data_IF_027497477458
#
_entry.id   IF_027497477458
#
_cell.length_a   1.000
_cell.length_b   1.000
_cell.length_c   1.000
_cell.angle_alpha   90.00
_cell.angle_beta   90.00
_cell.angle_gamma   90.00
#
_symmetry.space_group_name_H-M   'P 1'
#
loop_
_entity.id
_entity.type
_entity.pdbx_description
1 polymer ?
#
# COMPACT_ATOMS: atom_id res chain seq x y z
N UNK A 1 -19.44 -16.74 15.66
CA UNK A 1 -17.47 -16.37 15.33
C UNK A 1 -18.18 -17.32 13.91
N UNK A 2 -18.54 -18.55 13.86
CA UNK A 2 -18.60 -19.19 12.73
C UNK A 2 -18.86 -18.71 11.29
N UNK A 3 -20.14 -17.25 11.31
CA UNK A 3 -20.44 -16.56 10.22
C UNK A 3 -19.32 -16.19 9.88
N UNK A 4 -18.05 -15.58 10.23
CA UNK A 4 -17.16 -14.73 10.09
C UNK A 4 -15.93 -15.59 9.62
N UNK A 5 -16.23 -16.90 10.73
CA UNK A 5 -14.85 -18.34 9.91
C UNK A 5 -14.73 -18.14 8.10
N UNK A 6 -16.09 -18.61 7.84
CA UNK A 6 -16.66 -18.75 6.72
C UNK A 6 -16.32 -17.89 5.15
N UNK A 7 -16.16 -16.07 6.04
CA UNK A 7 -15.58 -15.02 4.76
C UNK A 7 -14.24 -14.89 5.17
N UNK A 8 -13.42 -16.00 5.90
CA UNK A 8 -11.79 -15.30 6.21
C UNK A 8 -11.14 -15.85 4.67
N UNK A 9 -11.97 -16.65 4.28
CA UNK A 9 -10.83 -17.20 2.69
C UNK A 9 -10.70 -15.69 1.19
N UNK A 10 -11.87 -14.78 1.92
CA UNK A 10 -12.41 -14.05 0.91
C UNK A 10 -11.51 -12.71 1.53
N UNK A 11 -11.62 -12.36 2.87
CA UNK A 11 -11.16 -11.36 3.43
C UNK A 11 -10.21 -10.33 3.39
N UNK A 12 -9.11 -11.60 3.06
CA UNK A 12 -7.59 -10.82 2.08
C UNK A 12 -8.32 -9.77 1.41
N UNK A 13 -9.26 -9.96 0.43
CA UNK A 13 -9.24 -8.95 -0.54
C UNK A 13 -9.61 -7.35 0.40
N UNK A 14 -10.45 -6.91 1.57
CA UNK A 14 -10.29 -6.00 1.95
C UNK A 14 -9.18 -5.18 2.02
N UNK A 15 -7.58 -5.38 2.30
CA UNK A 15 -6.60 -4.71 2.50
C UNK A 15 -6.32 -4.60 1.02
N UNK A 16 -6.35 -5.71 0.17
CA UNK A 16 -5.83 -5.78 -1.42
C UNK A 16 -6.07 -4.45 -2.01
N UNK A 17 -7.48 -4.23 -1.70
CA UNK A 17 -8.36 -3.35 -2.71
C UNK A 17 -7.81 -1.87 -2.03
N UNK A 18 -7.66 -2.03 -0.53
CA UNK A 18 -7.44 -0.80 0.22
C UNK A 18 -6.24 -0.17 -0.77
N UNK A 19 -5.26 -0.77 -0.31
CA UNK A 19 -3.62 -0.57 -1.01
C UNK A 19 -3.82 0.06 -2.21
N UNK A 20 -4.64 -0.96 -3.11
CA UNK A 20 -4.35 -1.05 -4.30
C UNK A 20 -5.04 0.35 -4.75
N UNK A 21 -6.03 0.74 -4.24
CA UNK A 21 -6.71 2.00 -4.62
C UNK A 21 -6.22 3.19 -4.04
N UNK A 22 -5.06 3.22 -2.95
CA UNK A 22 -4.65 4.28 -2.07
C UNK A 22 -2.85 5.08 -3.26
N UNK A 23 -2.70 3.17 -3.66
CA UNK A 23 -1.49 3.28 -4.56
C UNK A 23 -1.45 3.66 -6.25
N UNK A 24 -2.91 3.75 -6.20
CA UNK A 24 -3.29 3.78 -8.48
C UNK A 24 -3.64 5.24 -7.59
N UNK A 25 -4.40 5.52 -7.05
CA UNK A 25 -4.53 7.20 -6.69
C UNK A 25 -4.12 7.89 -6.72
N UNK A 26 -2.91 7.97 -5.81
CA UNK A 26 -1.18 8.66 -6.01
C UNK A 26 -0.56 8.36 -6.50
N UNK A 27 -0.37 7.29 -7.43
CA UNK A 27 0.29 6.91 -8.27
C UNK A 27 0.22 7.54 -10.00
N UNK A 28 -1.05 7.38 -10.22
CA UNK A 28 -1.64 7.77 -11.53
C UNK A 28 -1.36 9.27 -12.18
N UNK A 29 -1.03 10.20 -10.86
CA UNK A 29 -0.95 11.65 -11.68
C UNK A 29 0.68 11.74 -11.80
N UNK A 30 1.74 10.59 -11.13
CA UNK A 30 2.62 10.79 -11.06
C UNK A 30 3.25 9.93 -12.41
N UNK A 31 2.44 9.43 -13.37
CA UNK A 31 3.03 8.72 -14.37
C UNK A 31 2.38 9.36 -15.24
N UNK A 32 0.88 9.98 -15.24
CA UNK A 32 -0.23 10.59 -16.32
C UNK A 32 0.60 12.12 -16.09
N UNK A 33 0.55 13.02 -15.62
CA UNK A 33 1.49 14.34 -15.01
C UNK A 33 2.54 14.25 -14.80
N UNK A 34 3.82 13.41 -15.06
CA UNK A 34 4.92 13.43 -14.43
C UNK A 34 5.70 14.50 -14.52
N UNK A 35 5.36 15.50 -15.47
CA UNK A 35 6.56 17.06 -15.43
C UNK A 35 5.81 17.79 -14.13
N UNK A 36 4.21 18.12 -14.52
CA UNK A 36 3.70 18.75 -13.06
C UNK A 36 3.88 18.30 -11.74
N UNK A 37 3.85 16.95 -11.55
CA UNK A 37 4.38 16.76 -10.20
C UNK A 37 5.40 16.57 -9.77
N UNK A 38 6.70 16.43 -10.53
CA UNK A 38 8.33 16.40 -10.72
C UNK A 38 8.45 18.33 -10.41
N UNK A 39 7.80 18.69 -10.82
CA UNK A 39 7.56 20.73 -10.74
C UNK A 39 7.64 20.52 -9.46
N UNK A 40 6.14 20.06 -8.80
CA UNK A 40 5.07 20.59 -7.22
C UNK A 40 6.27 20.07 -6.39
N UNK A 41 6.70 18.42 -6.69
CA UNK A 41 7.80 18.01 -5.81
C UNK A 41 9.05 18.55 -5.54
N UNK A 42 9.31 19.25 -6.46
CA UNK A 42 11.01 19.88 -6.50
C UNK A 42 11.64 18.66 -7.13
N UNK A 43 11.47 17.58 -7.81
CA UNK A 43 12.37 16.42 -7.94
C UNK A 43 12.24 16.30 -9.45
N UNK A 44 13.81 15.24 -9.34
CA UNK A 44 13.54 14.98 -10.91
C UNK A 44 12.48 14.67 -11.55
N UNK A 45 12.22 14.69 -12.87
CA UNK A 45 11.21 13.87 -13.33
C UNK A 45 11.57 12.31 -13.80
N UNK A 46 12.49 11.58 -13.94
CA UNK A 46 13.11 10.36 -13.48
C UNK A 46 12.57 9.95 -12.63
N UNK A 47 12.89 10.55 -11.22
CA UNK A 47 12.50 9.64 -10.39
C UNK A 47 10.88 9.79 -10.11
N UNK A 48 10.27 10.66 -10.38
CA UNK A 48 9.03 11.12 -10.07
C UNK A 48 8.02 9.93 -11.28
N UNK A 49 8.54 9.52 -12.07
CA UNK A 49 8.04 8.37 -13.18
C UNK A 49 8.39 7.56 -12.48
N UNK A 50 9.65 6.89 -12.16
CA UNK A 50 10.07 5.65 -11.17
C UNK A 50 9.13 5.37 -10.49
N UNK A 51 8.89 6.20 -9.16
CA UNK A 51 7.87 6.21 -8.16
C UNK A 51 6.68 5.78 -8.47
N UNK A 52 6.06 6.64 -9.46
CA UNK A 52 4.26 6.47 -10.14
C UNK A 52 4.22 4.84 -10.82
N UNK A 53 5.64 4.71 -11.51
CA UNK A 53 5.35 3.32 -12.04
C UNK A 53 5.36 2.00 -10.85
N UNK A 54 6.23 2.45 -9.91
CA UNK A 54 6.35 1.02 -8.91
C UNK A 54 5.15 1.52 -8.34
N UNK A 55 4.66 2.59 -7.86
CA UNK A 55 2.97 2.53 -6.92
C UNK A 55 1.84 1.90 -8.13
N UNK A 56 1.69 2.42 -9.15
CA UNK A 56 0.69 1.53 -10.00
C UNK A 56 0.84 0.23 -9.78
N UNK A 57 2.03 -0.36 -10.49
CA UNK A 57 2.58 -1.26 -11.27
C UNK A 57 2.71 -2.48 -9.90
N UNK A 58 3.32 -1.66 -8.50
CA UNK A 58 3.01 -2.46 -7.22
C UNK A 58 1.12 -2.69 -7.07
N UNK A 59 0.36 -1.91 -7.06
CA UNK A 59 -0.92 -1.98 -6.97
C UNK A 59 -1.57 -3.20 -8.01
N UNK A 60 -1.00 -3.01 -9.09
CA UNK A 60 -1.63 -4.28 -10.35
C UNK A 60 -1.05 -5.27 -9.88
N UNK A 61 0.44 -5.46 -8.95
CA UNK A 61 0.54 -6.78 -9.06
C UNK A 61 -0.22 -7.42 -7.38
N UNK A 62 -0.63 -6.64 -6.63
CA UNK A 62 -1.03 -6.88 -5.58
C UNK A 62 -2.62 -7.01 -5.87
N UNK A 63 -3.30 -6.93 -7.02
CA UNK A 63 -4.49 -7.32 -7.43
C UNK A 63 -4.18 -8.59 -8.19
N UNK A 64 -3.52 -8.29 -8.90
CA UNK A 64 -3.37 -9.86 -9.22
C UNK A 64 -2.76 -10.93 -8.60
N UNK A 65 -1.83 -10.95 -8.05
CA UNK A 65 -1.49 -11.36 -6.85
C UNK A 65 -2.28 -12.11 -6.01
N UNK A 66 -4.01 -11.59 -6.20
CA UNK A 66 -4.61 -11.75 -5.02
C UNK A 66 -5.97 -12.88 -5.72
N UNK A 67 -5.73 -13.10 -7.09
CA UNK A 67 -6.03 -14.57 -7.84
C UNK A 67 -4.87 -15.50 -8.50
N UNK A 68 -3.64 -14.60 -8.53
CA UNK A 68 -2.28 -15.20 -9.56
C UNK A 68 -1.44 -15.66 -8.63
N UNK A 69 -0.28 -15.46 -8.80
CA UNK A 69 0.48 -16.10 -8.03
C UNK A 69 1.31 -15.56 -7.07
N UNK A 70 1.86 -16.32 -5.94
CA UNK A 70 1.79 -15.69 -5.00
C UNK A 70 3.29 -14.55 -5.07
N UNK A 71 4.37 -14.69 -5.56
CA UNK A 71 5.21 -13.86 -5.92
C UNK A 71 4.77 -12.40 -6.00
N UNK A 72 3.52 -12.61 -7.02
CA UNK A 72 2.97 -11.10 -7.15
C UNK A 72 2.65 -10.43 -5.94
N UNK A 73 2.00 -11.16 -4.97
CA UNK A 73 1.51 -10.38 -3.75
C UNK A 73 2.67 -10.24 -3.02
N UNK A 74 3.85 -10.51 -2.59
CA UNK A 74 5.33 -10.89 -2.07
C UNK A 74 6.12 -9.24 -2.55
N UNK A 75 6.06 -9.13 -3.73
CA UNK A 75 6.58 -8.13 -4.11
C UNK A 75 5.93 -7.03 -4.51
N UNK A 76 4.60 -6.83 -4.81
CA UNK A 76 3.79 -5.67 -4.45
C UNK A 76 3.83 -5.12 -2.72
N UNK A 77 4.06 -6.31 -2.24
CA UNK A 77 4.03 -5.43 -0.10
C UNK A 77 5.49 -4.80 -0.08
N UNK A 78 6.73 -5.70 -0.84
CA UNK A 78 8.18 -4.89 -0.94
C UNK A 78 8.01 -3.52 -1.38
N UNK A 79 7.34 -3.50 -2.51
CA UNK A 79 7.58 -2.18 -3.30
C UNK A 79 6.31 -1.21 -2.54
N UNK A 80 5.95 -1.42 -2.22
CA UNK A 80 4.67 -0.34 -1.02
C UNK A 80 5.60 0.14 0.07
N UNK A 81 6.53 -1.02 0.96
CA UNK A 81 6.94 -1.23 1.94
C UNK A 81 8.02 -0.10 1.89
N UNK A 82 8.90 -0.15 0.58
CA UNK A 82 9.97 0.86 0.26
C UNK A 82 9.36 1.98 -0.16
N UNK A 83 8.25 2.56 -0.83
CA UNK A 83 7.50 3.50 -1.15
C UNK A 83 7.50 4.28 -0.14
N UNK A 84 6.65 3.70 1.31
CA UNK A 84 6.45 4.18 2.07
C UNK A 84 7.71 4.83 3.53
N UNK A 85 8.60 3.93 3.20
CA UNK A 85 9.96 4.09 3.80
C UNK A 85 10.41 5.76 3.23
N UNK A 86 10.49 5.50 2.32
CA UNK A 86 10.97 6.93 1.58
C UNK A 86 9.92 8.35 1.69
N UNK A 87 8.23 7.83 1.75
CA UNK A 87 7.18 9.39 2.32
C UNK A 87 7.40 9.37 3.23
N UNK A 88 7.65 8.35 4.54
CA UNK A 88 8.07 9.05 5.98
C UNK A 88 9.09 9.63 6.34
N UNK A 89 10.61 9.27 5.41
CA UNK A 89 11.23 10.18 5.96
C UNK A 89 11.65 11.21 5.29
N UNK A 90 11.24 11.66 3.69
CA UNK A 90 11.58 12.46 3.30
C UNK A 90 10.04 13.60 3.29
N UNK A 91 8.99 13.28 3.90
CA UNK A 91 7.77 14.26 3.98
C UNK A 91 6.94 13.81 5.36
N UNK A 92 6.72 12.82 5.64
CA UNK A 92 5.71 12.50 6.93
C UNK A 92 6.68 13.09 8.58
N UNK A 93 7.62 12.42 8.15
CA UNK A 93 8.07 12.32 9.77
C UNK A 93 8.48 13.71 10.54
N UNK A 94 9.20 14.41 9.49
CA UNK A 94 9.09 15.86 10.35
C UNK A 94 7.56 16.38 11.07
N UNK A 95 6.45 16.12 10.60
CA UNK A 95 5.50 16.38 11.14
C UNK A 95 4.71 15.82 11.82
N UNK A 96 5.59 14.43 13.20
CA UNK A 96 5.04 13.90 13.58
C UNK A 96 4.36 12.64 13.65
N UNK A 97 3.81 11.56 14.52
CA UNK A 97 2.99 10.42 14.53
C UNK A 97 1.47 11.04 13.75
N UNK A 98 0.67 12.22 14.44
CA UNK A 98 -0.34 12.17 14.71
C UNK A 98 -1.63 12.67 12.94
N UNK A 99 -2.24 12.06 11.90
CA UNK A 99 -2.09 12.27 10.65
C UNK A 99 -3.63 12.90 10.42
N UNK A 100 -4.31 13.34 11.82
CA UNK A 100 -5.17 14.32 11.63
C UNK A 100 -4.84 15.48 11.68
N UNK A 101 -5.67 16.31 10.87
CA UNK A 101 -5.01 17.78 10.97
C UNK A 101 -5.60 18.69 12.27
N UNK A 102 -4.66 18.85 12.81
CA UNK A 102 -5.13 19.10 14.41
C UNK A 102 -3.59 19.83 14.67
N UNK A 103 -3.89 21.34 14.76
CA UNK A 103 -2.66 22.33 14.92
C UNK A 103 -1.82 22.24 13.56
N UNK A 104 -0.61 22.35 13.85
CA UNK A 104 0.19 22.71 12.75
C UNK A 104 0.79 21.71 11.68
N UNK A 105 0.28 20.35 11.71
CA UNK A 105 0.87 19.07 10.76
C UNK A 105 -0.21 19.19 9.76
N UNK A 106 -0.54 19.74 9.35
CA UNK A 106 -1.90 19.70 8.28
C UNK A 106 -2.21 18.14 7.56
N UNK A 107 -2.27 17.47 8.51
CA UNK A 107 -2.81 16.32 8.27
C UNK A 107 -1.88 15.27 7.80
N UNK A 108 -0.44 15.80 7.94
CA UNK A 108 0.77 15.18 7.63
C UNK A 108 1.31 13.92 8.08
N UNK A 109 1.35 13.79 9.25
CA UNK A 109 2.24 13.17 10.46
C UNK A 109 1.91 11.86 9.58
N UNK A 110 3.15 10.53 9.98
CA UNK A 110 3.31 9.25 9.73
C UNK A 110 2.56 8.08 10.38
N UNK A 111 1.33 8.05 10.76
CA UNK A 111 0.54 6.96 11.20
C UNK A 111 -0.04 6.08 10.31
N UNK A 112 -0.70 6.63 9.30
CA UNK A 112 -1.01 6.44 8.21
C UNK A 112 -0.25 5.49 7.03
N UNK A 113 1.11 5.94 6.82
CA UNK A 113 2.47 5.21 6.12
C UNK A 113 2.52 3.90 6.96
N UNK A 114 2.58 4.05 8.40
CA UNK A 114 3.44 3.34 9.09
C UNK A 114 2.23 1.95 9.30
N UNK A 115 0.89 2.15 9.52
CA UNK A 115 -0.02 1.18 9.01
C UNK A 115 -0.18 0.83 7.47
N UNK A 116 0.34 1.43 6.48
CA UNK A 116 0.23 0.69 5.15
C UNK A 116 1.35 -0.27 4.84
N UNK A 117 2.97 0.28 6.06
CA UNK A 117 4.30 -0.22 5.90
C UNK A 117 3.39 -1.76 6.19
N UNK A 118 2.94 -1.58 7.77
CA UNK A 118 2.95 -2.89 8.70
C UNK A 118 1.34 -4.26 7.88
N UNK A 119 0.49 -3.55 6.87
CA UNK A 119 -0.18 -4.33 6.03
C UNK A 119 0.95 -5.00 4.94
N UNK A 120 1.33 -4.12 4.33
CA UNK A 120 2.35 -4.57 3.23
C UNK A 120 3.41 -5.63 3.39
N UNK A 121 4.01 -5.50 4.49
CA UNK A 121 4.79 -6.21 4.93
C UNK A 121 4.06 -8.03 5.85
N UNK A 122 3.06 -7.47 5.66
CA UNK A 122 1.87 -9.11 5.84
C UNK A 122 1.76 -9.55 4.75
N UNK A 123 1.56 -8.82 3.82
CA UNK A 123 1.46 -9.44 2.22
C UNK A 123 2.76 -9.68 1.83
N UNK A 124 4.45 -9.30 2.18
CA UNK A 124 5.56 -9.63 1.84
C UNK A 124 5.37 -11.01 2.58
N UNK A 125 5.58 -11.28 3.79
CA UNK A 125 5.79 -12.38 4.46
C UNK A 125 4.80 -13.34 4.52
N UNK A 126 3.24 -13.24 4.65
CA UNK A 126 2.44 -14.25 4.52
C UNK A 126 2.23 -14.86 3.34
N UNK A 127 2.23 -14.11 1.91
CA UNK A 127 1.86 -14.17 0.77
C UNK A 127 0.41 -14.55 0.32
N UNK A 128 0.58 -15.39 -0.60
CA UNK A 128 -0.96 -16.17 -0.61
C UNK A 128 -1.48 -16.95 0.48
N UNK A 129 -0.76 -17.54 1.46
CA UNK A 129 -1.37 -18.13 2.60
C UNK A 129 -2.60 -17.41 3.16
N UNK A 130 -2.24 -16.22 3.01
CA UNK A 130 -3.67 -15.41 3.94
C UNK A 130 -4.48 -15.80 3.36
N UNK A 131 -4.78 -16.45 1.97
CA UNK A 131 -6.05 -16.97 1.53
C UNK A 131 -6.58 -17.99 2.06
N UNK A 132 -5.99 -18.94 2.91
CA UNK A 132 -6.68 -19.91 3.67
C UNK A 132 -7.56 -19.79 4.95
N UNK A 133 -8.72 -20.11 4.19
CA UNK A 133 -9.96 -20.04 5.12
C UNK A 133 -9.62 -21.09 6.11
N UNK A 134 -10.01 -20.25 7.73
CA UNK A 134 -10.17 -21.08 8.82
C UNK A 134 -11.13 -22.22 8.49
N UNK A 135 -11.03 -23.08 9.01
CA UNK A 135 -11.41 -24.54 9.23
C UNK A 135 -12.43 -24.21 10.20
N UNK A 136 -13.73 -24.59 9.73
CA UNK A 136 -14.96 -24.66 11.07
C UNK A 136 -14.86 -25.76 12.09
N UNK A 137 -14.31 -25.21 13.41
CA UNK A 137 -14.77 -26.57 13.75
C UNK A 137 -15.73 -27.28 14.05
N UNK A 138 -16.09 -28.60 13.68
CA UNK A 138 -17.76 -28.76 13.54
C UNK A 138 -18.08 -28.84 15.41
N UNK A 139 -18.64 -28.16 15.74
CA UNK A 139 -19.70 -28.48 16.82
C UNK A 139 -20.12 -29.67 17.21
#
# INVERSE_FOLDING_TARGET
>A
MDQLNKLSGIAHWLPRLSLAAIFIFHGFPKVAMTGDVAAMMGMPFIMVLMIGIAEVGGALLMLWGGFGPDWATRLSGIIFTGIMIGAIVMVHAQYGWNSINMGDNGGRGMEFQVLIIAVSLLYAFKGNAIKKATESVAA
#
